data_IF_402957400108
#
_entry.id   IF_402957400108
#
_cell.length_a   1.000
_cell.length_b   1.000
_cell.length_c   1.000
_cell.angle_alpha   90.00
_cell.angle_beta   90.00
_cell.angle_gamma   90.00
#
_symmetry.space_group_name_H-M   'P 1'
#
loop_
_entity.id
_entity.type
_entity.pdbx_description
1 polymer ?
#
# COMPACT_ATOMS: atom_id res chain seq x y z
N UNK A 1 4.55 2.80 11.70
CA UNK A 1 5.03 1.60 10.91
C UNK A 1 5.34 0.63 11.37
N UNK A 2 5.17 -0.56 11.22
CA UNK A 2 5.16 -1.74 11.71
C UNK A 2 6.73 -2.59 10.75
N UNK A 3 8.12 -2.30 11.33
CA UNK A 3 9.06 -2.60 10.86
C UNK A 3 9.23 -4.37 10.43
N UNK A 4 9.92 -4.47 9.82
CA UNK A 4 10.68 -5.91 9.80
C UNK A 4 11.25 -6.63 11.10
N UNK A 5 12.17 -5.53 11.31
CA UNK A 5 12.08 -5.62 13.51
C UNK A 5 11.31 -5.96 14.25
N UNK A 6 10.20 -6.01 14.40
CA UNK A 6 9.14 -5.70 15.32
C UNK A 6 8.17 -7.15 14.77
N UNK A 7 8.14 -7.56 13.60
CA UNK A 7 8.08 -9.18 12.98
C UNK A 7 9.01 -10.41 13.97
N UNK A 8 10.16 -9.88 13.30
CA UNK A 8 11.59 -11.30 13.72
C UNK A 8 11.12 -10.83 15.50
N UNK A 9 11.30 -9.93 15.65
CA UNK A 9 11.26 -9.70 17.71
C UNK A 9 10.22 -10.59 17.75
N UNK A 10 8.78 -10.56 17.67
CA UNK A 10 7.60 -10.97 17.90
C UNK A 10 7.96 -13.04 17.78
N UNK A 11 8.51 -13.16 16.93
CA UNK A 11 8.73 -14.49 16.58
C UNK A 11 9.63 -15.10 17.06
N UNK A 12 10.79 -14.57 17.43
CA UNK A 12 12.08 -14.90 18.60
C UNK A 12 11.30 -14.94 19.90
N UNK A 13 10.97 -14.25 20.67
CA UNK A 13 10.04 -13.78 21.94
C UNK A 13 9.05 -14.67 22.05
N UNK A 14 8.15 -15.31 21.06
CA UNK A 14 7.35 -16.18 20.52
C UNK A 14 8.39 -17.46 20.91
N UNK A 15 8.84 -18.11 20.57
CA UNK A 15 10.16 -19.29 20.54
C UNK A 15 10.63 -19.20 21.91
N UNK A 16 10.75 -18.10 22.43
CA UNK A 16 11.70 -18.29 24.08
C UNK A 16 10.42 -18.52 24.95
N UNK A 17 9.24 -18.70 24.53
CA UNK A 17 8.19 -19.38 25.56
C UNK A 17 7.00 -18.10 26.38
N UNK A 18 7.69 -16.65 25.46
CA UNK A 18 7.05 -15.57 25.80
C UNK A 18 5.37 -15.07 25.48
N UNK A 19 3.97 -15.18 26.91
CA UNK A 19 2.76 -15.29 26.61
C UNK A 19 2.73 -14.02 25.73
N UNK A 20 1.72 -13.57 24.33
CA UNK A 20 0.99 -12.62 23.92
C UNK A 20 0.63 -11.47 24.47
N UNK A 21 0.50 -11.79 25.60
CA UNK A 21 0.05 -10.31 26.81
C UNK A 21 1.78 -9.41 26.98
N UNK A 22 2.87 -10.53 27.59
CA UNK A 22 4.12 -10.02 27.68
C UNK A 22 4.91 -9.36 26.41
N UNK A 23 4.88 -10.11 25.11
CA UNK A 23 5.51 -9.29 24.00
C UNK A 23 4.40 -8.23 23.76
N UNK A 24 3.36 -8.25 23.73
CA UNK A 24 2.56 -6.66 23.39
C UNK A 24 2.47 -5.91 24.52
N UNK A 25 3.01 -6.18 25.88
CA UNK A 25 3.65 -4.77 26.49
C UNK A 25 5.13 -4.30 26.59
N UNK A 26 5.73 -5.42 26.39
CA UNK A 26 7.22 -5.40 26.22
C UNK A 26 7.31 -4.06 24.60
N UNK A 27 7.10 -4.90 23.63
CA UNK A 27 7.09 -4.01 22.22
C UNK A 27 5.96 -3.32 22.00
N UNK A 28 5.22 -2.54 22.90
CA UNK A 28 4.34 -1.71 23.11
C UNK A 28 3.10 -1.53 22.12
N UNK A 29 3.04 -3.10 21.57
CA UNK A 29 1.91 -2.83 20.48
C UNK A 29 0.91 -3.31 21.10
N UNK A 30 -0.43 -3.60 20.10
CA UNK A 30 -1.73 -4.18 20.60
C UNK A 30 -1.36 -6.21 20.79
N UNK A 31 -2.14 -6.53 21.04
CA UNK A 31 -2.28 -8.22 21.29
C UNK A 31 -2.98 -8.60 20.45
N UNK A 32 -3.82 -7.51 19.79
CA UNK A 32 -4.27 -8.36 17.99
C UNK A 32 -2.99 -8.51 16.90
N UNK A 33 -2.32 -7.39 16.86
CA UNK A 33 -1.28 -7.13 15.90
C UNK A 33 0.16 -8.70 16.60
N UNK A 34 0.17 -9.05 17.36
CA UNK A 34 1.17 -9.75 18.13
C UNK A 34 0.49 -11.10 17.42
N UNK A 35 -0.87 -11.15 17.73
CA UNK A 35 -1.60 -12.73 17.24
C UNK A 35 -1.61 -12.60 15.69
N UNK A 36 -2.10 -11.53 14.97
CA UNK A 36 -1.99 -10.97 13.91
C UNK A 36 -0.57 -11.92 13.21
N UNK A 37 0.75 -11.55 13.50
CA UNK A 37 2.04 -11.81 13.02
C UNK A 37 2.58 -13.29 13.83
N UNK A 38 1.85 -14.10 14.13
CA UNK A 38 2.03 -14.87 14.86
C UNK A 38 1.61 -16.03 13.77
N UNK A 39 0.16 -15.56 13.28
CA UNK A 39 -0.88 -16.72 12.27
C UNK A 39 -0.07 -16.11 10.92
N UNK A 40 0.64 -15.08 10.58
CA UNK A 40 1.27 -14.81 9.26
C UNK A 40 2.65 -15.56 9.47
N UNK A 41 3.03 -16.94 8.68
CA UNK A 41 4.15 -17.45 8.77
C UNK A 41 5.20 -16.70 8.02
N UNK A 42 4.43 -15.95 6.58
CA UNK A 42 5.61 -15.27 5.90
C UNK A 42 5.46 -13.59 5.83
N UNK A 43 6.92 -13.02 5.84
CA UNK A 43 6.88 -11.86 6.50
C UNK A 43 6.03 -11.13 5.58
N UNK A 44 5.81 -9.67 6.39
CA UNK A 44 4.72 -8.94 5.40
C UNK A 44 5.44 -8.54 4.58
N UNK A 45 4.89 -8.96 3.32
CA UNK A 45 5.50 -7.74 2.09
C UNK A 45 4.57 -6.43 2.36
N UNK A 46 4.85 -5.45 2.74
CA UNK A 46 3.95 -4.09 2.80
C UNK A 46 4.20 -3.54 1.34
N UNK A 47 3.42 -4.03 0.51
CA UNK A 47 2.88 -3.67 -1.15
C UNK A 47 2.18 -2.41 -0.50
N UNK A 48 2.91 -1.27 -1.35
CA UNK A 48 1.63 -0.02 -1.28
C UNK A 48 -0.11 -0.61 -1.43
N UNK A 49 -0.47 -0.45 -0.77
CA UNK A 49 -2.25 -0.58 -1.08
C UNK A 49 -2.43 0.08 -2.53
N UNK A 50 -2.90 -0.46 -3.38
CA UNK A 50 -3.26 0.28 -4.80
C UNK A 50 -4.13 1.89 -4.06
N UNK A 51 -4.10 2.21 -4.52
CA UNK A 51 -4.87 3.54 -4.33
C UNK A 51 -6.12 3.47 -5.18
N UNK A 52 -7.61 3.38 -4.33
CA UNK A 52 -8.63 3.34 -5.07
C UNK A 52 -9.21 4.40 -5.78
N UNK A 53 -10.32 4.06 -6.67
CA UNK A 53 -10.19 5.42 -7.61
C UNK A 53 -11.11 6.06 -6.80
N UNK A 54 -10.67 7.66 -6.09
CA UNK A 54 -11.32 8.39 -5.58
C UNK A 54 -12.61 9.38 -6.93
N UNK A 55 -13.33 9.73 -6.38
CA UNK A 55 -14.76 10.20 -7.43
C UNK A 55 -14.39 11.16 -8.38
N UNK A 56 -13.31 11.60 -8.22
CA UNK A 56 -12.49 12.68 -9.11
C UNK A 56 -11.59 11.87 -10.51
N UNK A 57 -11.81 10.62 -10.27
CA UNK A 57 -10.68 9.82 -11.18
C UNK A 57 -11.09 9.87 -12.98
N UNK A 58 -12.68 10.54 -12.81
CA UNK A 58 -12.71 10.12 -14.34
C UNK A 58 -12.74 11.86 -14.72
N UNK A 59 -12.62 12.85 -13.96
CA UNK A 59 -12.82 14.48 -14.49
C UNK A 59 -11.03 14.69 -14.86
N UNK A 60 -10.21 13.93 -14.43
CA UNK A 60 -8.64 13.99 -14.48
C UNK A 60 -8.51 13.92 -16.42
N UNK A 61 -9.19 12.74 -16.57
CA UNK A 61 -8.67 12.66 -18.35
C UNK A 61 -9.63 13.11 -19.25
N UNK A 62 -10.49 14.25 -18.55
CA UNK A 62 -11.13 14.69 -19.44
C UNK A 62 -10.43 16.07 -19.96
N UNK A 63 -9.44 16.49 -18.82
CA UNK A 63 -8.70 17.76 -19.10
C UNK A 63 -7.58 17.59 -19.74
N UNK A 64 -7.24 16.81 -19.98
CA UNK A 64 -5.96 16.01 -20.55
C UNK A 64 -5.91 16.31 -22.38
N UNK A 65 -7.28 15.77 -22.96
CA UNK A 65 -7.99 15.59 -24.64
C UNK A 65 -7.97 17.17 -25.06
N UNK A 66 -7.75 18.06 -24.46
CA UNK A 66 -7.53 19.64 -24.90
C UNK A 66 -6.15 19.82 -25.91
N UNK A 67 -5.42 19.26 -25.57
CA UNK A 67 -4.16 19.39 -26.32
C UNK A 67 -3.84 18.15 -27.26
N UNK A 68 -4.57 18.02 -28.12
CA UNK A 68 -4.59 17.41 -29.69
C UNK A 68 -6.03 17.82 -30.47
N UNK A 69 -6.08 19.23 -30.45
CA UNK A 69 -6.94 20.03 -31.39
C UNK A 69 -5.94 20.36 -32.50
N UNK A 70 -5.03 20.93 -31.80
CA UNK A 70 -3.77 21.90 -32.94
C UNK A 70 -3.58 20.86 -34.35
N UNK A 71 -3.49 19.33 -34.10
CA UNK A 71 -2.83 18.24 -34.87
C UNK A 71 -3.67 18.14 -35.86
N UNK A 72 -5.29 18.35 -35.70
CA UNK A 72 -6.10 17.86 -36.29
C UNK A 72 -6.77 18.90 -37.43
N UNK A 73 -6.27 20.11 -37.40
CA UNK A 73 -6.49 21.17 -38.47
C UNK A 73 -5.41 21.22 -39.54
N UNK A 74 -4.11 20.67 -38.99
CA UNK A 74 -3.04 20.95 -40.11
C UNK A 74 -3.39 19.88 -41.39
N UNK A 75 -3.89 18.92 -41.29
CA UNK A 75 -4.32 17.64 -41.94
C UNK A 75 -5.10 18.25 -43.17
N UNK A 76 -6.19 19.14 -43.14
CA UNK A 76 -6.74 19.59 -44.25
C UNK A 76 -6.37 20.53 -45.56
N UNK A 77 -5.20 20.97 -45.14
CA UNK A 77 -5.16 22.20 -46.23
C UNK A 77 -4.37 21.64 -47.17
N UNK A 78 -4.15 20.15 -47.63
CA UNK A 78 -3.12 19.41 -48.49
C UNK A 78 -4.07 19.09 -49.25
N UNK A 79 -5.17 19.14 -49.75
CA UNK A 79 -6.32 18.63 -50.96
C UNK A 79 -7.24 20.02 -51.77
N UNK A 80 -6.41 21.17 -51.67
CA UNK A 80 -6.75 22.29 -52.82
C UNK A 80 -6.02 22.33 -53.39
#
# INVERSE_FOLDING_TARGET
MLTKEIFVDIHVRFAQGQSLRKIASELGISRNTVKHHLQQQTMPTYAKRSQQPTKLSPLNLICFSELNWLNLIGSCNSLI
#
